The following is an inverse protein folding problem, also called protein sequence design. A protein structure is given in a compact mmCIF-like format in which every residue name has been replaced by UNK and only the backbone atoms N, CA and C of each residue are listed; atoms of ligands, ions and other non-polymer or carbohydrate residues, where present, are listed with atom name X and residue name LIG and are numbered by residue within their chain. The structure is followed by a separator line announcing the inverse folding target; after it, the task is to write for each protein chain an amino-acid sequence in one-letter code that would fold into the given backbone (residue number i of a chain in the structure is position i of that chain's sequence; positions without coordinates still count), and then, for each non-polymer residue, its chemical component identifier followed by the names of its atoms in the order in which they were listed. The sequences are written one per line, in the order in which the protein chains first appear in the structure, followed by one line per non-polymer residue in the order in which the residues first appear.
data_IF_445209389220
#
_entry.id   IF_445209389220
#
_cell.length_a   1.000
_cell.length_b   1.000
_cell.length_c   1.000
_cell.angle_alpha   90.00
_cell.angle_beta   90.00
_cell.angle_gamma   90.00
#
_symmetry.space_group_name_H-M   'P 1'
#
loop_
_entity.id
_entity.type
_entity.pdbx_description
1 polymer ?
#
# COMPACT_ATOMS: atom_id res chain seq x y z
N UNK A 1 9.94 9.26 27.40
CA UNK A 1 9.65 10.17 25.73
C UNK A 1 10.72 9.93 25.05
N UNK A 2 10.80 10.68 23.96
CA UNK A 2 11.83 10.70 23.30
C UNK A 2 12.85 11.95 23.04
N UNK A 3 14.20 12.21 22.84
CA UNK A 3 14.46 13.51 22.81
C UNK A 3 14.35 14.50 21.75
N UNK A 4 13.62 15.69 21.81
CA UNK A 4 13.19 16.41 20.65
C UNK A 4 14.10 17.24 20.71
N UNK A 5 14.57 18.15 19.08
CA UNK A 5 15.38 19.22 18.75
C UNK A 5 14.07 20.18 18.37
N UNK A 6 13.76 21.53 19.19
CA UNK A 6 12.74 22.06 18.61
C UNK A 6 11.67 21.64 19.32
N UNK A 7 10.42 22.72 18.62
CA UNK A 7 8.92 22.86 19.34
C UNK A 7 8.14 21.38 18.31
N UNK A 8 7.16 20.93 18.83
CA UNK A 8 6.27 20.18 18.19
C UNK A 8 5.24 20.85 18.33
N UNK A 9 3.95 21.29 17.45
CA UNK A 9 3.19 21.97 17.70
C UNK A 9 2.42 21.71 19.07
N UNK A 10 1.52 22.22 20.00
CA UNK A 10 0.73 21.70 21.17
C UNK A 10 -0.80 20.77 20.33
N UNK A 11 -0.85 21.15 19.35
CA UNK A 11 -2.36 20.58 18.66
C UNK A 11 -2.32 19.31 17.94
N UNK A 12 -0.36 19.27 17.60
CA UNK A 12 -0.35 17.56 17.21
C UNK A 12 -0.68 16.56 17.58
N UNK A 13 -1.59 15.72 17.62
CA UNK A 13 -1.82 14.89 18.19
C UNK A 13 -2.08 13.30 16.95
N UNK A 14 -1.71 12.24 17.24
CA UNK A 14 -1.71 11.00 16.56
C UNK A 14 -0.57 10.42 16.28
N UNK A 15 -0.89 9.41 15.39
CA UNK A 15 0.50 8.25 14.46
C UNK A 15 1.09 8.68 13.73
N UNK A 16 2.27 9.09 13.24
CA UNK A 16 2.94 9.22 12.25
C UNK A 16 3.40 7.97 11.73
N UNK A 17 2.92 7.36 10.61
CA UNK A 17 3.88 6.27 9.88
C UNK A 17 3.90 6.50 8.97
N UNK A 18 5.23 5.37 8.53
CA UNK A 18 6.18 5.46 7.21
C UNK A 18 6.23 3.76 7.00
N UNK A 19 6.06 3.28 5.60
CA UNK A 19 6.34 2.00 5.20
C UNK A 19 7.58 1.97 4.17
N UNK A 20 8.63 0.99 4.15
CA UNK A 20 9.26 0.94 3.19
C UNK A 20 9.51 -0.67 3.26
N UNK A 21 10.62 -1.08 2.06
CA UNK A 21 10.81 -2.65 2.15
C UNK A 21 12.19 -2.54 2.65
N UNK A 22 12.37 -3.89 3.21
CA UNK A 22 13.29 -4.06 4.10
C UNK A 22 13.98 -5.48 4.04
N UNK A 23 14.78 -5.74 3.09
CA UNK A 23 15.52 -7.43 3.18
C UNK A 23 15.43 -8.09 4.49
N UNK A 24 15.02 -8.72 4.38
CA UNK A 24 15.03 -10.25 6.10
C UNK A 24 16.77 -10.95 5.35
N UNK A 25 17.46 -10.89 4.81
CA UNK A 25 18.30 -11.63 4.29
C UNK A 25 19.45 -10.81 3.69
N UNK A 26 20.35 -11.34 3.08
CA UNK A 26 21.84 -10.68 2.29
C UNK A 26 21.30 -11.22 1.15
N UNK A 27 21.25 -9.98 0.71
CA UNK A 27 20.40 -9.73 -0.84
C UNK A 27 21.83 -9.71 -1.94
N UNK A 28 20.94 -10.27 -3.14
CA UNK A 28 22.36 -10.25 -4.55
C UNK A 28 22.31 -8.36 -4.79
N UNK A 29 23.15 -8.01 -4.56
CA UNK A 29 23.60 -7.10 -4.76
C UNK A 29 23.44 -6.49 -6.30
N UNK A 30 23.62 -7.55 -7.18
CA UNK A 30 23.22 -7.22 -8.68
C UNK A 30 22.28 -7.55 -9.33
N UNK A 31 20.98 -7.85 -8.58
CA UNK A 31 19.67 -8.10 -8.90
C UNK A 31 18.76 -7.87 -7.80
N UNK A 32 19.40 -7.04 -6.94
CA UNK A 32 18.11 -6.83 -5.53
C UNK A 32 18.26 -5.58 -6.16
N UNK A 33 16.77 -4.90 -6.54
CA UNK A 33 15.72 -3.94 -6.40
C UNK A 33 15.71 -2.92 -5.39
N UNK A 34 15.55 -1.93 -4.46
CA UNK A 34 15.85 -1.47 -3.73
C UNK A 34 14.05 -1.02 -3.10
N UNK A 35 13.06 -1.71 -4.19
CA UNK A 35 11.73 -1.97 -4.26
C UNK A 35 11.31 -3.24 -3.26
N UNK A 36 12.31 -3.76 -3.53
CA UNK A 36 12.10 -5.75 -3.08
C UNK A 36 12.57 -5.96 -1.70
N UNK A 37 11.55 -6.49 -0.78
CA UNK A 37 11.58 -6.55 0.76
C UNK A 37 10.30 -6.36 1.49
N UNK A 38 10.21 -7.06 2.23
CA UNK A 38 9.73 -7.39 3.40
C UNK A 38 8.88 -5.43 4.08
N UNK A 39 7.54 -5.09 4.26
CA UNK A 39 7.22 -4.26 4.79
C UNK A 39 7.64 -3.98 6.03
N UNK A 40 8.50 -2.62 6.33
CA UNK A 40 8.46 -2.67 7.55
C UNK A 40 7.88 -0.77 7.98
N UNK A 41 7.20 -1.16 9.39
CA UNK A 41 6.73 -0.14 9.31
C UNK A 41 7.65 0.74 9.99
N UNK A 42 7.79 2.51 10.62
CA UNK A 42 8.42 3.46 11.24
C UNK A 42 7.47 4.01 11.79
N UNK A 43 7.20 4.20 13.28
CA UNK A 43 5.89 4.81 13.67
C UNK A 43 6.46 5.72 14.77
N UNK A 44 5.96 6.82 15.17
CA UNK A 44 6.15 7.67 16.06
C UNK A 44 4.75 8.27 16.75
N UNK A 45 4.57 7.96 17.73
CA UNK A 45 3.47 8.90 18.77
C UNK A 45 3.71 10.23 19.05
N UNK A 46 3.01 10.76 18.36
CA UNK A 46 2.49 12.30 19.23
C UNK A 46 1.60 12.68 20.06
N UNK A 47 1.60 13.20 21.04
CA UNK A 47 0.63 13.69 21.45
C UNK A 47 0.67 14.73 22.59
N UNK A 48 0.55 16.14 22.53
CA UNK A 48 0.10 17.44 22.97
C UNK A 48 1.34 17.96 23.07
N UNK A 49 2.28 18.33 22.05
CA UNK A 49 3.57 18.67 22.19
C UNK A 49 4.66 17.58 22.18
N UNK A 50 4.64 16.31 22.39
CA UNK A 50 5.61 15.41 23.12
C UNK A 50 5.22 14.34 22.05
N UNK A 51 6.78 13.96 21.76
CA UNK A 51 6.84 12.49 21.00
C UNK A 51 7.09 11.85 22.10
N UNK A 52 6.17 10.98 22.17
CA UNK A 52 5.99 9.38 23.10
C UNK A 52 7.08 8.46 23.20
N UNK A 53 7.19 7.70 21.78
CA UNK A 53 7.10 6.79 21.46
C UNK A 53 8.08 6.69 19.99
N UNK A 54 8.95 5.93 20.11
CA UNK A 54 8.96 5.50 18.46
C UNK A 54 9.22 4.00 18.27
N UNK A 55 8.33 3.28 17.24
CA UNK A 55 8.43 2.04 16.91
C UNK A 55 8.86 1.35 15.46
N UNK A 56 9.77 0.72 14.81
CA UNK A 56 9.65 -0.28 13.95
C UNK A 56 9.15 -1.74 14.19
N UNK A 57 8.70 -2.21 13.13
CA UNK A 57 8.19 -3.01 13.21
C UNK A 57 7.76 -4.08 11.29
N UNK A 58 8.09 -4.82 11.18
CA UNK A 58 7.83 -5.73 10.56
C UNK A 58 6.51 -6.26 10.12
N UNK A 59 5.93 -5.92 9.00
CA UNK A 59 4.63 -6.33 8.61
C UNK A 59 4.60 -7.56 7.94
N UNK A 60 3.43 -8.31 9.28
CA UNK A 60 3.28 -9.62 8.81
C UNK A 60 1.69 -10.17 7.96
N UNK A 61 2.05 -9.87 6.35
CA UNK A 61 1.71 -10.15 5.89
C UNK A 61 1.00 -11.33 5.20
N UNK A 62 1.44 -12.31 5.15
CA UNK A 62 1.85 -13.62 5.39
C UNK A 62 1.86 -13.67 3.71
N UNK A 63 0.82 -13.57 2.76
CA UNK A 63 1.54 -13.79 1.36
C UNK A 63 1.43 -12.24 0.65
N UNK A 64 1.74 -11.16 1.74
CA UNK A 64 1.87 -9.89 1.03
C UNK A 64 3.49 -9.43 1.58
N UNK A 65 3.63 -9.01 0.92
CA UNK A 65 4.54 -7.44 1.44
C UNK A 65 4.47 -6.28 2.04
N UNK A 66 3.59 -6.16 1.65
CA UNK A 66 2.46 -4.49 2.19
C UNK A 66 3.63 -3.62 2.25
N UNK A 67 4.85 -3.39 1.24
CA UNK A 67 6.05 -2.53 2.15
C UNK A 67 6.09 -1.26 1.18
N UNK A 68 4.62 -0.76 0.77
CA UNK A 68 5.19 0.43 -0.03
C UNK A 68 4.19 1.70 0.75
N UNK A 69 3.54 1.80 0.93
CA UNK A 69 2.40 2.52 1.49
C UNK A 69 1.99 2.43 2.69
N UNK A 70 1.23 3.59 3.62
CA UNK A 70 0.31 3.66 4.39
C UNK A 70 -0.80 4.29 4.42
N UNK A 71 -2.08 3.74 4.73
CA UNK A 71 -3.18 4.49 4.42
C UNK A 71 -3.79 4.74 5.62
N UNK A 72 -4.94 6.11 6.27
CA UNK A 72 -6.18 5.37 6.88
C UNK A 72 -7.21 5.13 6.09
N UNK A 73 -8.77 4.45 6.44
CA UNK A 73 -9.81 4.23 5.93
C UNK A 73 -10.55 3.53 6.99
N UNK A 74 -12.11 4.20 7.35
CA UNK A 74 -12.60 3.63 7.72
C UNK A 74 -12.38 3.38 8.96
N UNK A 75 -12.30 4.36 9.87
CA UNK A 75 -10.90 4.29 11.42
C UNK A 75 -10.31 3.38 11.51
N UNK A 76 -9.51 2.71 10.58
CA UNK A 76 -8.16 1.62 10.32
C UNK A 76 -7.22 2.29 9.93
N UNK A 77 -6.14 1.31 9.47
CA UNK A 77 -4.82 1.86 8.94
C UNK A 77 -4.15 0.30 8.40
N UNK A 78 -3.41 0.74 7.34
CA UNK A 78 -3.64 0.04 6.38
C UNK A 78 -2.12 -0.02 5.76
N UNK A 79 -0.91 -0.67 6.00
CA UNK A 79 -0.13 -1.39 5.10
C UNK A 79 -0.35 -1.90 3.70
N UNK A 80 -0.44 -1.17 2.73
CA UNK A 80 -1.04 -1.48 1.25
C UNK A 80 0.79 -1.75 0.56
N UNK A 81 0.53 -2.53 -0.86
CA UNK A 81 1.52 -2.47 -2.18
C UNK A 81 0.77 -2.80 -3.26
N UNK A 82 1.20 -2.30 -4.20
CA UNK A 82 0.96 -2.88 -5.69
C UNK A 82 1.30 -4.35 -6.32
N UNK A 83 0.59 -4.50 -7.09
CA UNK A 83 1.27 -5.21 -8.24
C UNK A 83 0.93 -6.59 -7.79
N UNK A 84 -0.30 -7.17 -6.89
CA UNK A 84 -0.66 -8.27 -6.52
C UNK A 84 -0.47 -8.55 -4.60
N UNK A 85 -0.25 -7.37 -4.41
CA UNK A 85 -0.09 -7.87 -2.53
C UNK A 85 -1.54 -7.46 -2.17
N UNK A 86 -1.88 -8.06 -1.14
CA UNK A 86 -3.29 -7.78 -0.17
C UNK A 86 -3.16 -6.27 0.63
N UNK A 87 -3.78 -5.48 1.08
CA UNK A 87 -3.74 -4.93 2.08
C UNK A 87 -3.39 -5.22 3.53
N UNK A 88 -2.81 -5.05 4.25
CA UNK A 88 -2.79 -5.13 6.19
C UNK A 88 -2.83 -4.71 6.97
N UNK A 89 -3.91 -4.89 7.32
CA UNK A 89 -4.73 -3.79 8.79
C UNK A 89 -3.89 -4.11 9.81
N UNK A 90 -3.48 -2.84 10.36
CA UNK A 90 -2.30 -2.45 11.29
C UNK A 90 -2.79 -1.94 12.76
N UNK A 91 -2.75 -2.08 13.86
CA UNK A 91 -3.30 -1.35 14.80
C UNK A 91 -1.92 -0.24 15.50
N UNK A 92 -2.84 0.61 16.00
CA UNK A 92 -2.01 2.02 16.73
C UNK A 92 -0.32 1.29 17.43
N UNK A 93 -0.35 0.39 17.83
CA UNK A 93 0.56 -0.04 18.39
C UNK A 93 1.95 -1.06 17.05
N UNK A 94 1.03 -0.73 15.34
CA UNK A 94 1.72 -1.16 14.55
C UNK A 94 2.15 -2.95 14.21
N UNK A 95 1.06 -3.58 15.27
CA UNK A 95 0.94 -5.09 15.23
C UNK A 95 0.05 -5.43 13.84
N UNK A 96 0.56 -6.13 12.83
CA UNK A 96 -0.84 -6.90 11.82
C UNK A 96 -1.89 -7.64 12.18
N UNK A 97 -3.20 -7.19 11.57
CA UNK A 97 -3.99 -7.80 12.44
C UNK A 97 -4.69 -8.77 11.11
N UNK A 98 -5.52 -8.58 10.32
CA UNK A 98 -5.85 -8.78 9.01
C UNK A 98 -5.20 -8.74 7.75
N UNK A 99 -5.06 -9.61 7.02
CA UNK A 99 -4.67 -9.75 5.75
C UNK A 99 -5.51 -9.45 4.48
N UNK A 100 -6.52 -9.58 4.76
CA UNK A 100 -7.58 -9.47 3.29
C UNK A 100 -8.46 -8.46 4.03
N UNK A 101 -8.29 -7.75 4.58
CA UNK A 101 -9.30 -6.73 5.45
C UNK A 101 -10.56 -5.98 4.13
N UNK A 102 -10.55 -6.34 2.69
CA UNK A 102 -11.56 -5.31 1.89
C UNK A 102 -11.97 -6.90 1.67
N UNK A 103 -11.57 -7.79 0.91
CA UNK A 103 -12.09 -8.26 0.22
C UNK A 103 -12.59 -10.23 1.19
N UNK A 104 -12.49 -10.15 2.70
CA UNK A 104 -12.62 -11.56 2.87
C UNK A 104 -11.47 -12.56 2.31
N UNK A 105 -11.72 -13.57 1.90
CA UNK A 105 -11.76 -14.81 0.62
C UNK A 105 -10.85 -14.31 -0.27
N UNK A 106 -11.78 -13.54 -1.19
CA UNK A 106 -11.16 -13.04 -2.62
C UNK A 106 -9.50 -12.22 -2.39
N UNK A 107 -9.27 -13.01 -3.54
CA UNK A 107 -7.28 -12.63 -3.98
C UNK A 107 -7.65 -11.50 -5.28
N UNK A 108 -7.52 -10.59 -4.73
CA UNK A 108 -7.50 -9.32 -5.83
C UNK A 108 -6.52 -8.51 -6.26
N UNK A 109 -5.87 -8.87 -4.98
CA UNK A 109 -4.56 -7.58 -4.82
C UNK A 109 -4.82 -6.11 -4.73
N UNK A 110 -4.22 -5.51 -3.92
CA UNK A 110 -4.66 -3.73 -4.40
C UNK A 110 -3.65 -2.96 -5.19
N UNK A 111 -3.47 -1.68 -4.81
CA UNK A 111 -2.63 -0.79 -5.30
C UNK A 111 -1.90 0.25 -4.06
N UNK A 112 -1.23 0.91 -4.44
CA UNK A 112 0.00 1.37 -3.49
C UNK A 112 -0.09 3.02 -3.00
N UNK A 113 -1.81 3.14 -3.98
CA UNK A 113 -1.68 4.59 -3.83
C UNK A 113 -3.59 5.08 -4.80
N UNK A 114 -4.34 4.11 -3.53
CA UNK A 114 -5.60 4.86 -3.75
C UNK A 114 -5.82 5.95 -3.39
N UNK A 115 -7.33 6.39 -4.01
CA UNK A 115 -7.52 7.84 -3.97
C UNK A 115 -9.25 7.61 -2.91
N UNK A 116 -8.86 8.58 -2.10
CA UNK A 116 -10.29 9.16 -1.06
C UNK A 116 -10.97 9.99 -1.55
N UNK A 117 -12.25 9.68 -2.05
CA UNK A 117 -13.57 10.72 -2.33
C UNK A 117 -13.39 11.79 -1.53
N UNK A 118 -13.26 12.55 -1.23
CA UNK A 118 -13.68 13.69 -0.13
C UNK A 118 -15.04 13.74 0.24
N UNK A 119 -15.92 14.01 -0.89
CA UNK A 119 -17.33 13.57 -0.86
C UNK A 119 -18.15 12.45 -0.79
N UNK A 120 -18.02 11.09 -0.58
CA UNK A 120 -18.37 10.00 -0.77
C UNK A 120 -17.87 9.49 0.62
N UNK A 121 -16.62 9.59 0.87
CA UNK A 121 -15.74 9.14 1.78
C UNK A 121 -15.22 7.42 1.36
N UNK A 122 -15.55 7.08 -0.08
CA UNK A 122 -15.23 5.98 -0.49
C UNK A 122 -13.64 5.93 -1.31
N UNK A 123 -12.88 4.48 -0.90
CA UNK A 123 -11.73 4.70 -1.20
C UNK A 123 -12.06 3.68 -2.75
N UNK A 124 -11.11 5.22 -3.67
CA UNK A 124 -11.17 4.00 -5.26
C UNK A 124 -9.41 3.62 -4.99
N UNK A 125 -9.53 2.30 -5.73
CA UNK A 125 -7.96 1.94 -6.60
C UNK A 125 -8.06 1.23 -7.49
N UNK A 126 -7.32 1.20 -8.18
CA UNK A 126 -6.87 0.24 -9.48
C UNK A 126 -5.78 -0.21 -9.40
N UNK A 127 -5.59 -1.66 -9.00
CA UNK A 127 -5.29 -2.98 -8.64
C UNK A 127 -4.95 -3.53 -10.02
N UNK A 128 -3.78 -4.16 -9.87
CA UNK A 128 -3.35 -5.03 -11.04
C UNK A 128 -2.21 -5.93 -10.21
N UNK A 129 -2.50 -7.14 -10.68
CA UNK A 129 -1.26 -8.63 -10.66
C UNK A 129 -0.91 -8.77 -11.16
N UNK A 130 0.79 -8.61 -11.29
CA UNK A 130 1.19 -8.95 -12.38
C UNK A 130 1.84 -10.42 -12.58
N UNK A 131 1.79 -11.04 -11.41
CA UNK A 131 2.13 -12.34 -11.48
C UNK A 131 0.70 -13.60 -11.64
N UNK A 132 -0.32 -13.13 -12.02
CA UNK A 132 -1.44 -13.78 -12.20
C UNK A 132 -2.75 -13.39 -13.68
N UNK A 133 -2.15 -11.77 -13.55
CA UNK A 133 -3.24 -11.37 -14.46
C UNK A 133 -2.73 -10.16 -15.16
N UNK A 134 -2.03 -10.48 -16.25
CA UNK A 134 -1.31 -8.97 -17.14
C UNK A 134 -2.45 -8.28 -18.17
N UNK A 135 -3.34 -8.47 -18.18
CA UNK A 135 -4.58 -8.40 -19.50
C UNK A 135 -5.18 -7.52 -19.07
N UNK A 136 -5.51 -7.10 -17.53
CA UNK A 136 -6.54 -6.87 -17.02
C UNK A 136 -6.14 -6.04 -15.74
N UNK A 137 -6.71 -4.92 -15.75
CA UNK A 137 -6.64 -3.82 -14.52
C UNK A 137 -8.14 -3.69 -13.88
N UNK A 138 -8.07 -3.94 -12.29
CA UNK A 138 -9.49 -3.89 -11.65
C UNK A 138 -9.72 -2.21 -10.85
N UNK A 139 -10.75 -1.91 -11.31
CA UNK A 139 -10.84 -0.42 -10.42
C UNK A 139 -12.01 -1.38 -9.64
N UNK A 140 -11.22 -0.81 -8.28
CA UNK A 140 -12.55 -1.41 -6.98
C UNK A 140 -12.71 -0.05 -6.48
N UNK A 141 -13.83 -0.25 -5.96
CA UNK A 141 -14.06 0.88 -4.38
C UNK A 141 -14.33 -0.24 -3.45
N UNK A 142 -14.05 0.62 -2.25
CA UNK A 142 -14.34 -0.14 -0.79
C UNK A 142 -14.99 1.19 -0.31
N UNK A 143 -16.18 1.31 0.26
CA UNK A 143 -17.05 2.00 0.93
C UNK A 143 -16.99 2.43 2.04
N UNK A 144 -17.10 3.53 2.26
CA UNK A 144 -17.37 4.23 3.84
C UNK A 144 -17.04 3.59 5.30
N UNK A 145 -17.19 2.86 5.00
CA UNK A 145 -17.50 1.26 6.10
C UNK A 145 -16.29 0.59 5.85
N UNK A 146 -15.47 0.41 4.86
CA UNK A 146 -14.47 -0.41 4.71
C UNK A 146 -14.65 -1.45 3.97
N UNK A 147 -15.71 -1.82 3.69
CA UNK A 147 -16.46 -2.99 2.98
C UNK A 147 -16.26 -2.97 1.21
N UNK A 148 -16.19 -4.11 0.50
CA UNK A 148 -16.16 -3.95 -0.64
C UNK A 148 -17.30 -3.51 -1.40
N UNK A 149 -17.80 -2.88 -2.24
CA UNK A 149 -18.48 -2.17 -2.93
C UNK A 149 -18.85 -2.31 -4.46
N UNK A 150 -17.52 -2.61 -4.75
CA UNK A 150 -17.52 -2.78 -6.73
C UNK A 150 -16.40 -3.40 -6.62
N UNK A 151 -15.99 -4.20 -7.90
CA UNK A 151 -15.15 -4.62 -9.03
C UNK A 151 -15.70 -4.72 -10.33
N UNK A 152 -14.60 -3.76 -10.95
CA UNK A 152 -14.76 -4.11 -12.78
C UNK A 152 -13.68 -3.85 -13.25
N UNK A 153 -13.17 -5.28 -13.94
CA UNK A 153 -12.48 -5.59 -14.58
C UNK A 153 -12.61 -4.77 -16.09
N UNK A 154 -11.16 -4.02 -16.81
CA UNK A 154 -10.86 -3.59 -17.81
C UNK A 154 -9.63 -4.06 -18.63
N UNK A 155 -9.81 -4.11 -19.80
CA UNK A 155 -8.50 -4.72 -20.65
C UNK A 155 -7.60 -4.03 -20.63
N UNK A 156 -6.44 -4.36 -20.61
CA UNK A 156 -5.29 -3.73 -20.42
C UNK A 156 -4.18 -4.37 -20.91
N UNK A 157 -3.73 -3.89 -22.30
CA UNK A 157 -2.75 -4.58 -22.93
C UNK A 157 -1.34 -3.99 -22.58
N UNK A 158 -1.07 -3.00 -22.22
CA UNK A 158 0.39 -2.47 -22.48
C UNK A 158 1.32 -3.18 -21.38
N UNK A 159 0.50 -3.50 -20.64
CA UNK A 159 1.78 -4.69 -19.16
C UNK A 159 2.75 -3.72 -18.70
N UNK A 160 2.16 -1.96 -18.84
CA UNK A 160 2.70 -1.23 -17.63
C UNK A 160 2.56 -1.46 -16.37
N UNK A 161 3.75 -0.73 -15.54
CA UNK A 161 3.43 -0.43 -14.33
C UNK A 161 2.54 0.68 -13.54
N UNK A 162 1.31 0.26 -13.40
CA UNK A 162 0.43 1.12 -12.86
C UNK A 162 0.49 2.04 -11.25
N UNK A 163 1.39 2.84 -11.52
CA UNK A 163 1.81 3.03 -10.14
C UNK A 163 0.76 4.09 -9.30
N UNK A 164 0.08 5.04 -10.40
CA UNK A 164 -0.17 6.20 -9.99
C UNK A 164 -1.76 5.94 -10.71
N UNK A 165 -2.68 6.71 -9.75
CA UNK A 165 -4.15 7.00 -10.36
C UNK A 165 -4.67 8.28 -10.20
N UNK A 166 -5.53 8.94 -10.64
CA UNK A 166 -6.60 9.84 -10.33
C UNK A 166 -7.98 9.82 -10.25
N UNK A 167 -9.04 10.50 -9.46
CA UNK A 167 -10.30 10.77 -9.40
C UNK A 167 -10.31 12.26 -10.01
N UNK A 168 -11.72 12.17 -10.34
CA UNK A 168 -12.45 13.93 -10.63
C UNK A 168 -14.18 13.06 -10.02
N UNK A 169 -14.64 13.76 -9.88
CA UNK A 169 -16.28 13.99 -9.61
C UNK A 169 -16.82 12.39 -10.56
N UNK A 170 -16.61 12.40 -11.97
CA UNK A 170 -17.17 11.97 -12.64
C UNK A 170 -16.21 10.67 -13.33
N UNK A 171 -14.79 10.91 -13.20
CA UNK A 171 -13.90 10.10 -13.78
C UNK A 171 -13.14 9.13 -12.81
N UNK A 172 -12.10 7.98 -13.55
CA UNK A 172 -11.40 7.34 -12.73
C UNK A 172 -10.38 7.19 -13.99
N UNK A 173 -8.87 8.15 -13.45
CA UNK A 173 -7.93 8.15 -14.61
C UNK A 173 -6.43 7.09 -14.16
N UNK A 174 -6.62 6.37 -15.04
CA UNK A 174 -5.45 5.41 -14.94
C UNK A 174 -4.03 6.07 -15.90
N UNK A 175 -3.15 5.72 -15.56
CA UNK A 175 -1.55 6.29 -16.32
C UNK A 175 -1.26 5.10 -16.99
N UNK A 176 -1.36 5.00 -17.80
CA UNK A 176 -0.40 3.88 -18.82
C UNK A 176 0.47 4.51 -19.52
N UNK A 177 1.81 4.35 -18.23
CA UNK A 177 2.98 5.03 -18.78
C UNK A 177 3.96 3.85 -19.28
N UNK A 178 5.67 4.62 -19.82
CA UNK A 178 6.22 3.67 -20.83
C UNK A 178 7.06 2.67 -20.00
N UNK A 179 6.82 2.34 -18.71
CA UNK A 179 7.39 1.63 -17.48
C UNK A 179 6.75 0.04 -17.73
N UNK A 180 6.83 -0.91 -18.25
CA UNK A 180 6.50 -2.06 -18.67
C UNK A 180 7.23 -3.14 -18.00
N UNK A 181 6.40 -4.41 -17.75
CA UNK A 181 6.74 -5.45 -16.93
C UNK A 181 7.86 -6.24 -17.69
N UNK A 182 8.94 -6.05 -17.99
CA UNK A 182 9.77 -7.46 -18.75
C UNK A 182 9.71 -8.59 -18.29
N UNK A 183 8.46 -9.26 -18.54
CA UNK A 183 8.73 -10.75 -18.57
C UNK A 183 10.13 -12.03 -18.85
N UNK A 184 10.48 -11.50 -19.29
CA UNK A 184 11.89 -12.43 -19.60
C UNK A 184 12.97 -11.84 -18.39
N UNK A 185 13.08 -10.80 -18.05
CA UNK A 185 13.72 -10.41 -16.99
C UNK A 185 13.57 -10.63 -15.73
N UNK A 186 11.96 -10.74 -15.68
CA UNK A 186 11.56 -11.05 -14.32
C UNK A 186 11.54 -12.54 -13.94
N UNK A 187 11.41 -13.68 -15.17
CA UNK A 187 11.48 -14.35 -15.00
C UNK A 187 13.32 -15.04 -14.59
N UNK A 188 14.46 -14.48 -14.67
CA UNK A 188 15.55 -14.24 -14.37
C UNK A 188 15.62 -14.21 -13.18
N UNK A 189 14.63 -13.23 -12.24
CA UNK A 189 15.21 -12.71 -11.22
C UNK A 189 15.40 -11.67 -10.95
N UNK A 190 15.39 -10.43 -12.12
CA UNK A 190 15.48 -9.49 -12.36
C UNK A 190 14.38 -8.56 -11.88
N UNK A 191 14.24 -7.28 -11.51
CA UNK A 191 12.95 -6.07 -11.57
C UNK A 191 13.58 -5.58 -12.81
N UNK A 192 12.18 -5.10 -13.51
CA UNK A 192 12.29 -4.66 -14.18
C UNK A 192 12.54 -2.66 -14.60
#
# INVERSE_FOLDING_TARGET
GLKVTGQIPKDLSGLFVRNGPNPMSSVNEKKHHWFLGEGMLHGIRLDSGNALWYKNKLVDGNDSVANTSVISHAGKIYAIVEAGGNPVEIDKDLNSLNTKPFYGDKNAGFTAHPKLDPDTNELHAMCYDYANNFDTVDYVVIDQNGSHKKTQSIPFESRSMLHECAITKNYMLVFDLSVVFDLYKLGRGYFP
#
